data_IF_213554462225
#
_entry.id   IF_213554462225
#
_cell.length_a   1.000
_cell.length_b   1.000
_cell.length_c   1.000
_cell.angle_alpha   90.00
_cell.angle_beta   90.00
_cell.angle_gamma   90.00
#
_symmetry.space_group_name_H-M   'P 1'
#
loop_
_entity.id
_entity.type
_entity.pdbx_description
1 polymer ?
#
# COMPACT_ATOMS: atom_id res chain seq x y z
N UNK A 1 61.37 -35.91 -1.73
CA UNK A 1 59.88 -36.11 -1.44
C UNK A 1 59.62 -34.48 -0.57
N UNK A 2 59.37 -33.44 -1.19
CA UNK A 2 59.40 -32.34 -0.19
C UNK A 2 58.23 -32.01 0.00
N UNK A 3 57.42 -31.96 1.34
CA UNK A 3 56.19 -31.63 2.24
C UNK A 3 56.03 -30.35 1.38
N UNK A 4 54.71 -29.75 0.82
CA UNK A 4 53.99 -28.83 0.46
C UNK A 4 53.74 -28.09 2.21
N UNK A 5 53.94 -27.24 2.46
CA UNK A 5 53.66 -25.74 3.75
C UNK A 5 52.43 -26.03 3.01
N UNK A 6 51.29 -25.97 3.77
CA UNK A 6 49.85 -25.13 3.24
C UNK A 6 49.40 -24.17 3.85
N UNK A 7 50.49 -23.75 4.70
CA UNK A 7 50.18 -22.31 5.73
C UNK A 7 50.12 -21.34 4.62
N UNK A 8 50.90 -21.26 3.85
CA UNK A 8 51.53 -20.12 2.45
C UNK A 8 50.45 -20.07 1.66
N UNK A 9 49.65 -20.83 1.08
CA UNK A 9 48.42 -21.25 0.46
C UNK A 9 47.57 -20.45 1.20
N UNK A 10 47.44 -20.86 2.40
CA UNK A 10 45.71 -20.21 3.11
C UNK A 10 46.12 -18.72 3.63
N UNK A 11 47.20 -17.95 3.45
CA UNK A 11 47.79 -16.54 3.20
C UNK A 11 47.46 -15.72 2.25
N UNK A 12 48.07 -16.67 1.06
CA UNK A 12 48.08 -15.61 -0.09
C UNK A 12 46.46 -15.89 -0.91
N UNK A 13 45.39 -16.82 -0.42
CA UNK A 13 44.42 -16.56 -0.75
C UNK A 13 43.70 -15.17 -0.32
N UNK A 14 43.64 -15.45 0.77
CA UNK A 14 43.31 -14.43 1.81
C UNK A 14 43.73 -13.01 1.54
N UNK A 15 44.67 -12.64 0.62
CA UNK A 15 45.31 -11.50 0.44
C UNK A 15 44.14 -11.15 -1.47
N UNK A 16 43.96 -11.93 -1.98
CA UNK A 16 43.41 -11.57 -3.36
C UNK A 16 41.79 -11.79 -3.27
N UNK A 17 41.03 -12.28 -2.32
CA UNK A 17 39.72 -12.45 -1.86
C UNK A 17 39.36 -11.88 -0.70
N UNK A 18 39.08 -10.54 -0.64
CA UNK A 18 38.68 -10.13 0.91
C UNK A 18 37.38 -10.79 1.18
N UNK A 19 37.10 -11.51 1.92
CA UNK A 19 36.13 -12.05 2.30
C UNK A 19 35.24 -11.18 3.05
N UNK A 20 34.41 -10.55 2.69
CA UNK A 20 33.56 -9.21 3.70
C UNK A 20 33.21 -9.56 4.48
N UNK A 21 33.48 -9.05 5.46
CA UNK A 21 33.28 -9.66 6.89
C UNK A 21 31.69 -9.47 7.17
N UNK A 22 31.13 -10.07 7.80
CA UNK A 22 29.38 -9.77 8.00
C UNK A 22 29.01 -8.53 8.54
N UNK A 23 30.11 -7.99 9.18
CA UNK A 23 29.84 -6.44 9.50
C UNK A 23 29.66 -5.86 8.33
N UNK A 24 30.50 -5.67 7.27
CA UNK A 24 30.30 -5.19 6.10
C UNK A 24 29.27 -5.20 5.25
N UNK A 25 28.52 -6.24 5.18
CA UNK A 25 27.67 -6.89 4.43
C UNK A 25 26.23 -5.87 5.18
N UNK A 26 26.37 -6.45 6.60
CA UNK A 26 25.22 -5.64 7.19
C UNK A 26 25.20 -4.46 7.22
N UNK A 27 26.22 -3.40 7.46
CA UNK A 27 26.48 -2.15 7.25
C UNK A 27 26.30 -1.68 6.19
N UNK A 28 26.38 -2.36 4.97
CA UNK A 28 26.33 -1.75 3.48
C UNK A 28 24.13 -1.82 3.74
N UNK A 29 23.92 -3.16 3.75
CA UNK A 29 22.53 -3.22 3.91
C UNK A 29 21.69 -2.30 4.84
N UNK A 30 22.13 -1.88 6.23
CA UNK A 30 21.40 -0.61 6.85
C UNK A 30 21.56 0.83 6.02
N UNK A 31 22.89 0.87 5.66
CA UNK A 31 22.89 2.33 4.88
C UNK A 31 22.01 2.39 3.13
N UNK A 32 21.64 1.03 2.74
CA UNK A 32 20.92 0.90 1.54
C UNK A 32 19.33 1.32 2.43
N UNK A 33 19.20 0.82 3.47
CA UNK A 33 17.14 0.81 4.37
C UNK A 33 17.20 2.56 4.54
N UNK A 34 18.61 2.83 5.27
CA UNK A 34 18.71 4.37 5.30
C UNK A 34 18.11 5.07 3.87
N UNK A 35 18.86 5.25 2.92
CA UNK A 35 18.71 5.79 1.76
C UNK A 35 17.52 5.55 0.99
N UNK A 36 16.99 4.52 1.09
CA UNK A 36 15.65 4.53 0.90
C UNK A 36 14.70 4.68 1.88
N UNK A 37 14.46 5.61 2.54
CA UNK A 37 13.48 5.98 3.21
C UNK A 37 12.82 4.64 4.51
N UNK A 38 14.18 4.21 4.66
CA UNK A 38 14.02 3.14 6.33
C UNK A 38 12.91 1.85 5.59
N UNK A 39 12.75 1.83 4.10
CA UNK A 39 12.27 0.32 3.47
C UNK A 39 12.16 0.19 1.99
N UNK A 40 12.90 -1.22 2.25
CA UNK A 40 13.20 -1.97 0.71
C UNK A 40 12.55 -3.04 0.56
N UNK A 41 12.38 -3.45 -0.82
CA UNK A 41 11.58 -4.78 -1.28
C UNK A 41 12.84 -5.88 -1.44
N UNK A 42 12.45 -6.54 -1.37
CA UNK A 42 13.66 -8.03 -0.82
C UNK A 42 13.73 -7.94 -2.44
N UNK A 43 13.41 -8.12 -3.59
CA UNK A 43 13.71 -7.73 -4.95
C UNK A 43 14.67 -6.82 -4.84
N UNK A 44 14.24 -5.70 -4.72
CA UNK A 44 14.85 -4.29 -4.83
C UNK A 44 16.46 -4.51 -4.20
N UNK A 45 16.61 -4.71 -2.57
CA UNK A 45 17.97 -5.42 -2.28
C UNK A 45 18.51 -5.76 -2.62
N UNK A 46 18.34 -7.14 -2.77
CA UNK A 46 19.19 -8.11 -3.81
C UNK A 46 19.97 -7.00 -5.57
N UNK A 47 18.82 -6.53 -6.17
CA UNK A 47 19.68 -5.89 -7.14
C UNK A 47 20.29 -4.64 -6.74
N UNK A 48 20.32 -4.21 -5.27
CA UNK A 48 21.05 -3.34 -4.71
C UNK A 48 22.22 -4.41 -4.22
N UNK A 49 22.18 -5.33 -4.65
CA UNK A 49 23.55 -6.08 -4.24
C UNK A 49 23.52 -7.09 -2.27
N UNK A 50 22.38 -6.66 -1.92
CA UNK A 50 22.40 -7.46 -0.49
C UNK A 50 21.70 -8.70 -1.03
N UNK A 51 22.53 -9.72 -0.49
CA UNK A 51 22.18 -11.07 0.01
C UNK A 51 21.50 -11.75 0.54
N UNK A 52 20.44 -12.62 -0.01
CA UNK A 52 19.02 -12.76 0.80
C UNK A 52 19.55 -13.23 2.32
N UNK A 53 20.58 -13.88 2.64
CA UNK A 53 21.12 -13.86 4.27
C UNK A 53 21.41 -12.89 4.76
N UNK A 54 22.39 -11.46 4.46
CA UNK A 54 22.08 -11.01 4.74
C UNK A 54 20.59 -9.86 5.40
N UNK A 55 19.95 -9.52 4.64
CA UNK A 55 18.58 -9.76 5.13
C UNK A 55 17.51 -10.48 5.76
N UNK A 56 18.11 -11.94 6.05
CA UNK A 56 17.59 -12.62 6.60
C UNK A 56 17.83 -11.95 8.42
N UNK A 57 19.81 -12.19 8.36
CA UNK A 57 20.75 -11.72 9.16
C UNK A 57 19.50 -10.77 9.99
N UNK A 58 19.42 -9.21 9.27
CA UNK A 58 19.19 -8.28 9.97
C UNK A 58 17.84 -8.45 10.42
N UNK A 59 17.23 -9.42 9.95
CA UNK A 59 15.46 -10.09 10.39
C UNK A 59 15.55 -10.17 12.00
N UNK A 60 16.47 -11.35 11.76
CA UNK A 60 16.76 -12.36 13.45
C UNK A 60 17.44 -11.58 14.05
N UNK A 61 17.95 -9.96 13.87
CA UNK A 61 18.60 -9.77 15.05
C UNK A 61 17.72 -8.50 15.30
N UNK A 62 16.42 -8.27 14.78
CA UNK A 62 15.18 -7.31 15.41
C UNK A 62 15.76 -5.95 14.47
N UNK A 63 16.85 -5.88 13.69
CA UNK A 63 17.05 -4.65 13.05
C UNK A 63 15.87 -4.08 11.83
N UNK A 64 15.64 -5.22 11.00
CA UNK A 64 14.72 -4.84 9.95
C UNK A 64 13.31 -5.32 10.72
N UNK A 65 12.02 -5.49 10.30
CA UNK A 65 11.04 -5.90 10.26
C UNK A 65 10.09 -6.16 8.95
N UNK A 66 9.62 -7.06 9.03
CA UNK A 66 8.00 -7.20 8.14
C UNK A 66 7.42 -6.64 7.92
N UNK A 67 6.98 -5.84 7.16
CA UNK A 67 5.61 -4.76 6.66
C UNK A 67 4.74 -5.38 6.15
N UNK A 68 5.55 -6.47 4.97
CA UNK A 68 4.75 -7.46 4.60
C UNK A 68 5.17 -8.82 3.65
N UNK A 69 4.75 -9.55 3.03
CA UNK A 69 5.63 -10.85 2.18
C UNK A 69 6.89 -9.41 1.12
N UNK A 70 8.05 -10.12 1.28
CA UNK A 70 9.44 -9.04 0.90
C UNK A 70 9.34 -7.93 0.81
N UNK A 71 8.57 -7.12 1.98
CA UNK A 71 9.04 -5.77 2.44
C UNK A 71 9.33 -5.63 3.36
N UNK A 72 10.15 -5.21 3.97
CA UNK A 72 11.10 -4.78 5.00
C UNK A 72 11.21 -3.72 4.87
N UNK A 73 11.41 -3.10 7.14
CA UNK A 73 11.71 -1.65 7.24
C UNK A 73 12.54 -1.91 8.55
N UNK A 74 13.38 -0.66 8.45
CA UNK A 74 14.63 -0.62 9.57
C UNK A 74 13.34 -0.53 10.67
N UNK A 75 13.52 -1.18 12.27
CA UNK A 75 12.35 -1.32 13.21
C UNK A 75 13.10 -0.08 14.10
N UNK A 76 14.02 0.88 13.60
CA UNK A 76 14.27 2.10 13.54
C UNK A 76 13.33 3.30 13.24
N UNK A 77 12.69 2.99 12.08
CA UNK A 77 12.18 4.00 11.38
C UNK A 77 10.46 4.29 12.22
N UNK A 78 9.91 5.75 11.77
CA UNK A 78 9.38 6.18 12.24
C UNK A 78 7.68 5.16 11.69
N UNK A 79 6.88 4.89 12.63
CA UNK A 79 5.60 4.20 12.41
C UNK A 79 4.91 4.29 11.53
N UNK A 80 4.67 3.49 10.88
CA UNK A 80 3.77 3.69 9.44
C UNK A 80 2.31 5.15 9.56
N UNK A 81 2.32 5.89 8.52
CA UNK A 81 1.35 6.57 8.63
C UNK A 81 -0.19 5.87 8.41
N UNK A 82 -0.08 4.48 7.92
CA UNK A 82 -1.05 3.81 7.33
C UNK A 82 -0.88 2.19 7.40
N UNK A 83 -0.65 1.77 9.07
CA UNK A 83 -0.13 0.22 9.05
C UNK A 83 -0.70 -0.59 8.15
N UNK A 84 -1.73 -0.09 7.95
CA UNK A 84 -3.28 -1.19 7.29
C UNK A 84 -2.66 -0.97 5.37
N UNK A 85 -3.15 0.07 4.72
CA UNK A 85 -2.89 0.38 3.74
C UNK A 85 -1.82 -0.20 3.11
N UNK A 86 -0.27 0.30 3.11
CA UNK A 86 0.81 0.02 3.04
C UNK A 86 1.22 -1.66 2.85
N UNK A 87 0.71 -2.94 3.68
CA UNK A 87 0.87 -4.02 3.34
C UNK A 87 -0.29 -4.51 2.46
N UNK A 88 -1.38 -3.72 2.11
CA UNK A 88 -2.24 -4.48 1.41
C UNK A 88 -1.94 -3.85 0.06
N UNK A 89 -1.51 -2.43 -0.34
CA UNK A 89 -0.97 -2.07 -1.47
C UNK A 89 0.53 -3.29 -2.03
N UNK A 90 1.69 -3.62 -0.94
CA UNK A 90 2.31 -4.64 -1.36
C UNK A 90 2.20 -5.49 -1.93
N UNK A 91 0.80 -6.34 -0.88
CA UNK A 91 0.41 -7.57 -0.87
C UNK A 91 -0.47 -8.36 -2.30
N UNK A 92 -1.24 -7.11 -2.75
CA UNK A 92 -2.25 -6.76 -3.70
C UNK A 92 -2.46 -5.84 -4.51
N UNK A 93 -1.04 -5.87 -5.13
CA UNK A 93 -1.19 -4.67 -6.52
C UNK A 93 -2.04 -4.24 -6.92
N UNK A 94 -3.08 -4.97 -7.52
CA UNK A 94 -4.15 -4.54 -8.08
C UNK A 94 -5.27 -3.88 -7.42
N UNK A 95 -5.28 -4.41 -6.25
CA UNK A 95 -6.54 -3.81 -5.21
C UNK A 95 -6.57 -1.90 -5.21
N UNK A 96 -7.72 -1.65 -5.85
CA UNK A 96 -7.80 -0.06 -4.88
C UNK A 96 -8.63 0.23 -3.90
N UNK A 97 -7.90 0.95 -3.07
CA UNK A 97 -8.73 1.40 -1.86
C UNK A 97 -10.15 2.03 -2.11
N UNK A 98 -11.25 1.84 -1.37
CA UNK A 98 -12.09 2.12 -1.77
C UNK A 98 -13.55 2.13 -0.56
N UNK A 99 -14.55 3.02 -1.00
CA UNK A 99 -15.72 3.01 0.23
C UNK A 99 -15.04 3.73 1.43
N UNK A 100 -15.81 3.57 2.24
CA UNK A 100 -15.06 3.53 4.08
C UNK A 100 -13.78 4.14 4.01
N UNK A 101 -12.52 3.02 3.71
CA UNK A 101 -11.28 3.34 3.81
C UNK A 101 -11.23 4.33 2.93
N UNK A 102 -11.35 4.35 1.58
CA UNK A 102 -11.52 5.97 0.65
C UNK A 102 -11.64 7.08 1.47
N UNK A 103 -12.96 7.24 1.84
CA UNK A 103 -13.55 8.32 2.37
C UNK A 103 -12.68 9.01 3.37
N UNK A 104 -12.16 7.76 4.60
CA UNK A 104 -11.36 8.11 5.30
C UNK A 104 -9.94 8.66 5.02
N UNK A 105 -9.37 7.98 3.89
CA UNK A 105 -8.26 8.71 3.56
C UNK A 105 -8.28 9.91 2.71
N UNK A 106 -9.58 10.75 2.60
CA UNK A 106 -9.55 11.33 1.53
C UNK A 106 -10.63 12.78 2.86
N UNK A 107 -10.04 12.42 4.02
CA UNK A 107 -10.92 13.16 4.86
C UNK A 107 -12.56 13.58 4.99
N UNK A 108 -13.22 12.39 4.15
CA UNK A 108 -14.93 12.93 3.94
C UNK A 108 -15.56 11.70 5.13
N UNK A 109 -15.18 11.24 5.94
CA UNK A 109 -15.93 10.72 7.18
C UNK A 109 -15.45 10.91 8.38
N UNK A 110 -15.86 10.83 9.75
CA UNK A 110 -15.24 10.88 10.89
C UNK A 110 -15.39 9.32 11.42
N UNK A 111 -15.59 8.49 10.39
CA UNK A 111 -15.77 7.13 10.56
C UNK A 111 -14.09 6.29 10.75
N UNK A 112 -13.61 5.44 11.56
CA UNK A 112 -12.47 4.58 11.75
C UNK A 112 -13.01 3.52 11.20
N UNK A 113 -12.04 3.47 9.76
CA UNK A 113 -12.93 2.09 9.26
C UNK A 113 -12.32 0.64 10.39
N UNK A 114 -13.26 -0.47 9.99
CA UNK A 114 -12.63 -1.54 11.16
C UNK A 114 -12.00 -2.37 10.44
N UNK A 115 -12.21 -2.64 9.58
CA UNK A 115 -11.32 -3.27 8.25
C UNK A 115 -11.48 -2.33 6.70
N UNK A 116 -10.00 -2.48 5.84
CA UNK A 116 -9.90 -2.07 5.05
C UNK A 116 -10.70 -2.87 3.93
N UNK A 117 -11.55 -1.63 3.09
CA UNK A 117 -12.14 -1.52 2.27
C UNK A 117 -11.65 -1.30 1.01
N UNK A 118 -11.62 -2.60 0.20
CA UNK A 118 -10.87 -2.79 -1.29
C UNK A 118 -11.53 -3.54 -2.46
N UNK A 119 -11.70 -2.42 -3.64
CA UNK A 119 -11.93 -2.78 -4.63
C UNK A 119 -11.17 -4.31 -5.64
N UNK A 120 -11.64 -5.27 -6.10
CA UNK A 120 -10.93 -6.38 -7.11
C UNK A 120 -12.02 -6.18 -8.25
N UNK A 121 -11.38 -6.18 -9.77
CA UNK A 121 -11.66 -7.00 -10.53
C UNK A 121 -12.87 -8.05 -10.75
N UNK A 122 -14.04 -8.32 -11.00
CA UNK A 122 -14.91 -9.21 -11.04
C UNK A 122 -14.29 -10.79 -11.69
N UNK A 123 -15.04 -11.76 -10.53
CA UNK A 123 -14.08 -13.09 -10.89
C UNK A 123 -12.45 -12.97 -10.16
N UNK A 124 -11.41 -11.98 -10.10
CA UNK A 124 -10.65 -12.34 -8.90
C UNK A 124 -10.74 -12.86 -7.79
N UNK A 125 -9.88 -13.67 -7.57
CA UNK A 125 -9.74 -14.31 -5.95
C UNK A 125 -8.97 -13.21 -5.27
N UNK A 126 -9.75 -13.60 -3.37
CA UNK A 126 -9.27 -12.60 -2.50
C UNK A 126 -8.18 -13.43 -2.32
N UNK A 127 -6.82 -12.93 -2.01
CA UNK A 127 -5.62 -13.31 -1.54
C UNK A 127 -5.48 -12.89 -0.19
N UNK A 128 -5.07 -14.09 0.47
CA UNK A 128 -5.19 -14.34 1.90
C UNK A 128 -3.95 -13.07 2.31
N UNK A 129 -4.95 -12.69 3.54
CA UNK A 129 -3.60 -11.30 3.99
C UNK A 129 -3.87 -11.84 5.99
N UNK A 130 -2.82 -12.26 6.49
CA UNK A 130 -2.67 -12.34 7.96
C UNK A 130 -2.80 -10.83 8.93
N UNK A 131 -3.68 -11.22 9.26
CA UNK A 131 -3.33 -9.64 10.83
C UNK A 131 -3.90 -8.15 10.46
N UNK A 132 -4.81 -8.01 8.73
CA UNK A 132 -5.45 -7.09 8.24
C UNK A 132 -6.90 -7.77 8.07
N UNK A 133 -7.62 -6.75 8.86
CA UNK A 133 -9.35 -7.10 8.48
C UNK A 133 -9.54 -6.70 7.15
N UNK A 134 -9.96 -7.33 6.06
CA UNK A 134 -10.54 -6.66 5.01
C UNK A 134 -11.71 -7.01 4.56
N UNK A 135 -12.52 -6.23 4.06
CA UNK A 135 -13.84 -6.38 3.28
C UNK A 135 -13.28 -6.38 1.42
N UNK A 136 -13.83 -7.16 0.51
CA UNK A 136 -13.67 -7.17 -0.27
C UNK A 136 -14.96 -6.63 -1.58
N UNK A 137 -14.77 -6.09 -2.07
CA UNK A 137 -16.05 -5.17 -3.44
C UNK A 137 -15.55 -5.81 -4.95
N UNK A 138 -16.43 -6.68 -5.51
CA UNK A 138 -15.72 -7.09 -6.42
C UNK A 138 -17.02 -6.05 -7.51
N UNK A 139 -15.99 -5.69 -8.61
CA UNK A 139 -16.13 -4.76 -9.43
C UNK A 139 -15.98 -4.87 -10.82
N UNK A 140 -16.75 -4.49 -11.71
CA UNK A 140 -16.98 -4.97 -13.08
C UNK A 140 -16.46 -3.70 -14.18
N UNK A 141 -16.17 -3.71 -15.45
CA UNK A 141 -15.61 -3.05 -16.16
C UNK A 141 -17.18 -2.26 -16.59
N UNK A 142 -16.66 -0.58 -17.03
CA UNK A 142 -15.47 0.18 -16.67
C UNK A 142 -15.68 0.68 -15.17
N UNK A 143 -16.21 0.24 -14.31
CA UNK A 143 -16.47 0.86 -13.09
C UNK A 143 -15.21 0.33 -12.17
N UNK A 144 -14.30 -0.20 -12.11
CA UNK A 144 -13.14 -0.60 -11.41
C UNK A 144 -12.44 -0.07 -11.80
N UNK A 145 -11.62 0.01 -13.51
CA UNK A 145 -10.45 1.17 -14.12
C UNK A 145 -11.21 2.33 -13.62
N UNK A 146 -12.51 3.21 -13.49
CA UNK A 146 -12.80 4.52 -13.80
C UNK A 146 -11.97 5.02 -12.44
N UNK A 147 -11.86 6.58 -12.21
CA UNK A 147 -11.25 7.22 -11.28
C UNK A 147 -10.61 6.69 -10.38
N UNK A 148 -9.41 5.96 -10.62
CA UNK A 148 -8.05 5.38 -10.05
C UNK A 148 -7.03 6.56 -9.90
N UNK A 149 -6.75 6.93 -8.77
CA UNK A 149 -5.81 7.88 -8.12
C UNK A 149 -4.23 6.80 -7.28
N UNK A 150 -3.31 7.35 -7.69
CA UNK A 150 -2.09 6.69 -6.67
C UNK A 150 -1.66 7.87 -5.75
N UNK A 151 -1.55 7.41 -4.64
CA UNK A 151 -1.50 8.12 -3.35
C UNK A 151 0.41 7.28 -2.97
N UNK A 152 1.31 7.75 -2.97
CA UNK A 152 2.34 8.04 -2.31
C UNK A 152 2.21 8.00 -0.68
N UNK A 153 1.96 6.36 -0.34
CA UNK A 153 2.03 6.19 1.24
C UNK A 153 3.40 5.76 2.02
N UNK A 154 3.95 6.46 3.04
CA UNK A 154 5.31 5.69 3.24
C UNK A 154 5.98 5.45 2.41
N UNK A 155 6.56 6.14 0.99
CA UNK A 155 7.05 5.73 -0.24
C UNK A 155 6.96 4.67 -0.90
N UNK A 156 5.39 3.57 -0.83
CA UNK A 156 4.74 3.22 -1.13
C UNK A 156 3.41 3.65 -2.04
N UNK A 157 3.33 2.98 -3.53
CA UNK A 157 2.05 3.67 -4.22
C UNK A 157 1.19 2.50 -3.99
N UNK A 158 0.29 3.07 -3.12
CA UNK A 158 -1.61 2.35 -2.99
C UNK A 158 -2.48 3.25 -4.17
N UNK A 159 -2.83 2.55 -4.63
CA UNK A 159 -4.17 2.83 -5.19
C UNK A 159 -5.59 3.00 -4.91
N UNK A 160 -5.97 4.12 -4.73
CA UNK A 160 -7.40 4.66 -4.50
C UNK A 160 -8.50 5.65 -4.90
N UNK A 161 -9.57 4.99 -4.77
CA UNK A 161 -10.16 5.85 -6.21
C UNK A 161 -10.20 7.42 -5.36
N UNK A 162 -10.47 8.15 -6.54
CA UNK A 162 -10.93 9.38 -6.54
C UNK A 162 -11.78 9.73 -5.05
N UNK A 163 -11.57 11.15 -4.54
CA UNK A 163 -13.34 11.33 -3.79
C UNK A 163 -14.55 11.17 -4.30
N UNK A 164 -14.40 11.90 -6.24
CA UNK A 164 -15.75 11.94 -6.74
C UNK A 164 -16.07 10.10 -6.87
N UNK A 165 -15.10 9.36 -7.37
CA UNK A 165 -15.38 7.93 -7.96
C UNK A 165 -16.08 7.67 -6.38
N UNK A 166 -15.64 7.78 -4.88
CA UNK A 166 -15.74 7.41 -3.71
C UNK A 166 -17.00 7.58 -3.38
N UNK A 167 -17.91 8.47 -3.65
CA UNK A 167 -18.73 8.96 -3.41
C UNK A 167 -19.93 8.33 -4.44
N UNK A 168 -19.68 8.23 -5.38
CA UNK A 168 -20.65 7.34 -6.77
C UNK A 168 -20.59 5.91 -6.07
N UNK A 169 -19.30 5.51 -5.93
CA UNK A 169 -19.30 4.20 -4.86
C UNK A 169 -19.94 4.26 -3.91
N UNK A 170 -20.04 4.85 -3.09
CA UNK A 170 -20.91 4.70 -1.69
C UNK A 170 -22.50 5.02 -2.05
N UNK A 171 -22.80 5.51 -3.11
CA UNK A 171 -24.05 5.41 -3.14
C UNK A 171 -24.64 4.31 -3.97
N UNK A 172 -24.00 3.55 -4.82
CA UNK A 172 -24.24 2.39 -5.21
C UNK A 172 -23.89 1.02 -4.17
N UNK A 173 -23.21 1.49 -2.91
CA UNK A 173 -23.07 0.22 -2.04
C UNK A 173 -23.93 0.72 -0.41
N UNK A 174 -24.57 1.81 -0.84
CA UNK A 174 -25.34 2.75 0.78
C UNK A 174 -26.46 2.07 1.27
N UNK A 175 -26.93 0.43 1.10
CA UNK A 175 -27.53 -0.18 1.67
C UNK A 175 -26.43 -1.18 2.70
N UNK A 176 -24.98 -1.39 2.58
CA UNK A 176 -24.34 -2.01 3.02
C UNK A 176 -23.21 -0.94 3.88
N UNK A 177 -23.10 0.09 3.71
CA UNK A 177 -22.08 1.27 4.45
C UNK A 177 -23.06 2.30 5.43
N UNK A 178 -24.50 2.49 4.99
CA UNK A 178 -25.23 3.43 5.81
C UNK A 178 -25.64 4.37 4.75
N UNK A 179 -26.72 5.02 4.60
CA UNK A 179 -27.27 5.59 3.88
C UNK A 179 -26.08 7.58 4.39
N UNK A 180 -26.62 7.69 5.79
CA UNK A 180 -25.92 8.65 6.76
C UNK A 180 -24.65 8.87 6.30
N UNK A 181 -23.74 8.12 6.12
CA UNK A 181 -22.59 8.28 5.76
C UNK A 181 -21.98 8.47 4.84
N UNK A 182 -23.42 8.24 4.10
CA UNK A 182 -22.92 8.82 1.95
C UNK A 182 -23.28 10.14 2.21
N UNK A 183 -24.47 10.77 2.78
CA UNK A 183 -24.94 11.74 3.08
C UNK A 183 -23.44 13.13 3.83
N UNK A 184 -22.88 12.34 4.81
CA UNK A 184 -22.12 12.88 5.54
C UNK A 184 -21.27 13.23 4.59
N UNK A 185 -20.44 12.07 4.17
CA UNK A 185 -19.09 12.68 3.01
C UNK A 185 -19.43 13.08 1.71
N UNK A 186 -20.83 13.48 1.62
CA UNK A 186 -21.11 14.50 0.25
C UNK A 186 -21.27 15.98 0.75
N UNK A 187 -21.50 16.06 1.97
CA UNK A 187 -21.34 17.61 2.22
C UNK A 187 -20.01 17.61 2.78
N UNK A 188 -19.11 16.77 3.12
CA UNK A 188 -17.66 16.84 3.36
C UNK A 188 -17.27 17.15 1.87
N UNK A 189 -17.27 16.90 0.91
CA UNK A 189 -16.86 16.50 -0.11
C UNK A 189 -17.29 18.18 -0.81
N UNK A 190 -18.76 18.61 -0.93
CA UNK A 190 -19.21 19.72 -1.55
C UNK A 190 -17.80 21.00 -0.55
N UNK A 191 -17.78 20.97 0.31
CA UNK A 191 -17.19 21.64 1.20
C UNK A 191 -15.67 21.99 1.28
N UNK A 192 -15.27 20.96 0.76
CA UNK A 192 -13.26 20.82 0.48
C UNK A 192 -13.01 21.51 -0.09
N UNK A 193 -11.50 21.85 -0.18
CA UNK A 193 -10.62 22.84 -1.00
C UNK A 193 -9.70 21.53 -1.48
N UNK A 194 -9.54 21.15 -2.87
CA UNK A 194 -10.00 21.90 -3.88
C UNK A 194 -11.09 22.12 -4.31
N UNK A 195 -11.97 22.70 -4.98
CA UNK A 195 -13.29 22.93 -5.08
C UNK A 195 -14.19 21.44 -5.80
N UNK A 196 -15.23 20.95 -5.33
CA UNK A 196 -15.50 20.05 -5.62
C UNK A 196 -15.67 19.37 -6.97
N UNK A 197 -15.77 18.99 -7.82
CA UNK A 197 -15.83 18.33 -9.28
C UNK A 197 -16.97 18.11 -9.50
N UNK A 198 -18.24 18.55 -9.47
CA UNK A 198 -19.32 17.70 -10.00
C UNK A 198 -19.53 17.07 -11.40
N UNK A 199 -18.48 17.45 -12.45
CA UNK A 199 -18.81 16.96 -13.82
C UNK A 199 -17.76 14.91 -13.22
N UNK A 200 -16.53 15.36 -12.83
CA UNK A 200 -16.55 14.12 -12.85
C UNK A 200 -17.67 13.36 -11.95
N UNK A 201 -18.03 13.83 -10.47
CA UNK A 201 -19.17 12.79 -9.96
C UNK A 201 -20.19 12.71 -10.96
N UNK A 202 -20.60 13.33 -11.93
CA UNK A 202 -21.59 13.14 -12.22
C UNK A 202 -21.73 11.79 -13.59
N UNK A 203 -20.12 11.93 -14.25
CA UNK A 203 -19.53 10.71 -14.43
C UNK A 203 -19.88 9.55 -14.41
N UNK A 204 -18.98 9.42 -12.60
CA UNK A 204 -18.44 8.16 -11.94
C UNK A 204 -20.34 7.85 -11.97
N UNK A 205 -20.87 8.49 -11.34
CA UNK A 205 -22.64 8.44 -11.46
C UNK A 205 -23.31 7.89 -12.33
N UNK A 206 -23.34 7.80 -13.58
CA UNK A 206 -23.78 7.27 -14.71
C UNK A 206 -22.74 6.05 -14.76
N UNK A 207 -21.68 5.59 -14.98
CA UNK A 207 -20.55 4.40 -14.84
C UNK A 207 -21.13 3.39 -13.66
N UNK A 208 -21.55 3.97 -12.20
CA UNK A 208 -22.39 3.20 -11.52
C UNK A 208 -23.55 3.26 -11.54
N UNK A 209 -24.48 3.79 -12.64
CA UNK A 209 -25.97 3.63 -12.86
C UNK A 209 -26.85 4.04 -11.42
N UNK A 210 -26.30 5.05 -10.74
CA UNK A 210 -26.49 5.83 -9.34
C UNK A 210 -27.19 7.26 -9.79
N UNK A 211 -27.35 7.84 -10.63
CA UNK A 211 -27.39 9.05 -11.48
C UNK A 211 -29.01 9.52 -10.79
N UNK A 212 -29.97 8.79 -10.59
CA UNK A 212 -31.18 8.92 -10.27
C UNK A 212 -31.15 8.92 -8.84
N UNK A 213 -30.46 8.57 -8.09
CA UNK A 213 -30.59 8.03 -7.03
C UNK A 213 -29.66 9.23 -5.85
N UNK A 214 -28.66 9.81 -6.56
CA UNK A 214 -27.44 11.11 -6.18
C UNK A 214 -28.80 12.03 -6.27
N UNK A 215 -29.59 12.11 -7.31
CA UNK A 215 -29.70 13.35 -7.94
C UNK A 215 -30.48 14.57 -6.70
N UNK A 216 -31.79 13.62 -5.75
CA UNK A 216 -32.05 14.34 -4.71
C UNK A 216 -30.61 14.75 -3.58
N UNK A 217 -30.38 14.16 -2.98
CA UNK A 217 -29.40 14.79 -2.26
C UNK A 217 -28.23 15.60 -2.86
N UNK A 218 -27.90 15.34 -4.27
CA UNK A 218 -27.11 16.70 -4.65
C UNK A 218 -28.05 18.65 -4.88
N UNK A 219 -29.22 18.14 -5.26
CA UNK A 219 -30.15 19.11 -5.23
C UNK A 219 -30.35 19.95 -3.51
N UNK A 220 -30.33 19.02 -2.90
CA UNK A 220 -30.53 19.40 -1.11
C UNK A 220 -29.45 19.70 -0.77
N UNK A 221 -28.21 19.85 -1.07
CA UNK A 221 -26.51 20.13 -0.72
C UNK A 221 -26.51 21.34 -1.21
N UNK A 222 -26.77 21.67 -2.59
CA UNK A 222 -26.65 22.61 -3.34
C UNK A 222 -27.29 24.15 -3.34
#
# INVERSE_FOLDING_TARGET
MGRIDYSEIRYTIRRFYPMRTPDTALAKARHLFTGHGGMLRTSHAIRLGVHPRTLYALRDSGEIESVGRGLYRLSTSQPLTSPDLVPIAVRIPRAVVCLISALAHHGLTTQVPHAVDIALPSHDQIPKIDGIPLRVFWYSEPSFSAGIDVSTIDGIPVRIYSPEKTIADCFKYRNKIGLDVVIEALRAWRDRKPKADFQSLSRFAQINRVQRIMRPYLEAIL
#
